data_IF_284519427649
#
_entry.id   IF_284519427649
#
_cell.length_a   1.000
_cell.length_b   1.000
_cell.length_c   1.000
_cell.angle_alpha   90.00
_cell.angle_beta   90.00
_cell.angle_gamma   90.00
#
_symmetry.space_group_name_H-M   'P 1'
#
loop_
_entity.id
_entity.type
_entity.pdbx_description
1 polymer ?
#
# COMPACT_ATOMS: atom_id res chain seq x y z
N UNK A 1 -84.79 -44.32 1.71
CA UNK A 1 -84.72 -42.66 1.03
C UNK A 1 -83.94 -42.10 1.41
N UNK A 2 -82.64 -42.57 0.56
CA UNK A 2 -81.57 -40.80 1.03
C UNK A 2 -82.14 -39.75 0.25
N UNK A 3 -81.87 -39.04 0.85
CA UNK A 3 -81.34 -37.34 -0.11
C UNK A 3 -79.65 -37.43 0.35
N UNK A 4 -79.19 -37.42 -1.25
CA UNK A 4 -77.91 -36.88 -2.20
C UNK A 4 -77.62 -35.61 -1.59
N UNK A 5 -76.80 -35.31 -0.63
CA UNK A 5 -76.42 -33.27 -1.10
C UNK A 5 -74.99 -33.53 -1.71
N UNK A 6 -75.44 -32.63 -2.73
CA UNK A 6 -75.00 -32.27 -4.02
C UNK A 6 -73.58 -31.29 -3.56
N UNK A 7 -72.69 -31.39 -3.14
CA UNK A 7 -71.00 -30.32 -2.72
C UNK A 7 -70.88 -29.80 -4.18
N UNK A 8 -71.12 -28.40 -4.24
CA UNK A 8 -70.94 -27.53 -5.89
C UNK A 8 -69.56 -27.93 -6.29
N UNK A 9 -69.24 -28.70 -7.12
CA UNK A 9 -67.74 -29.02 -7.25
C UNK A 9 -66.91 -27.86 -7.94
N UNK A 10 -67.39 -26.33 -8.26
CA UNK A 10 -66.41 -25.29 -8.31
C UNK A 10 -65.88 -24.80 -7.30
N UNK A 11 -66.30 -24.97 -5.93
CA UNK A 11 -66.12 -24.45 -4.39
C UNK A 11 -64.58 -25.25 -4.29
N UNK A 12 -65.05 -26.23 -4.40
CA UNK A 12 -63.96 -27.45 -4.22
C UNK A 12 -62.27 -27.14 -4.96
N UNK A 13 -62.87 -26.86 -6.56
CA UNK A 13 -61.48 -26.62 -7.23
C UNK A 13 -60.90 -25.23 -6.99
N UNK A 14 -61.79 -24.37 -6.70
CA UNK A 14 -61.09 -22.83 -6.42
C UNK A 14 -60.48 -22.86 -4.74
N UNK A 15 -60.98 -23.47 -3.86
CA UNK A 15 -60.03 -24.40 -2.32
C UNK A 15 -58.60 -24.81 -2.87
N UNK A 16 -58.55 -25.76 -3.53
CA UNK A 16 -57.63 -26.46 -4.11
C UNK A 16 -56.13 -25.75 -4.65
N UNK A 17 -56.95 -24.60 -5.48
CA UNK A 17 -56.03 -23.83 -6.81
C UNK A 17 -55.23 -23.30 -5.42
N UNK A 18 -56.00 -22.47 -5.06
CA UNK A 18 -55.52 -21.18 -3.69
C UNK A 18 -54.66 -22.06 -2.70
N UNK A 19 -54.80 -23.35 -2.55
CA UNK A 19 -53.70 -24.12 -1.10
C UNK A 19 -52.55 -24.05 -2.74
N UNK A 20 -52.54 -24.63 -3.39
CA UNK A 20 -51.36 -24.65 -3.86
C UNK A 20 -50.83 -23.60 -4.65
N UNK A 21 -51.51 -22.20 -4.48
CA UNK A 21 -50.97 -21.14 -4.43
C UNK A 21 -49.86 -20.43 -3.06
N UNK A 22 -50.72 -21.08 -2.30
CA UNK A 22 -50.04 -20.99 -0.49
C UNK A 22 -48.89 -21.92 -0.31
N UNK A 23 -49.15 -22.99 -0.95
CA UNK A 23 -47.92 -24.26 -0.65
C UNK A 23 -46.53 -23.52 -2.08
N UNK A 24 -46.80 -23.43 -2.89
CA UNK A 24 -45.40 -22.42 -3.39
C UNK A 24 -44.90 -21.28 -3.52
N UNK A 25 -45.62 -20.49 -2.13
CA UNK A 25 -44.98 -19.18 -1.28
C UNK A 25 -44.06 -19.79 -0.60
N UNK A 26 -43.29 -20.88 -0.53
CA UNK A 26 -42.65 -21.25 0.86
C UNK A 26 -41.40 -21.50 0.57
N UNK A 27 -40.76 -21.28 -0.36
CA UNK A 27 -39.02 -21.85 -0.86
C UNK A 27 -38.55 -20.27 -0.94
N UNK A 28 -37.34 -20.25 -0.16
CA UNK A 28 -36.82 -18.81 -0.64
C UNK A 28 -36.81 -17.59 0.08
N UNK A 29 -37.40 -17.60 1.06
CA UNK A 29 -37.26 -16.25 2.27
C UNK A 29 -36.03 -16.18 3.07
N UNK A 30 -34.78 -17.19 2.66
CA UNK A 30 -33.99 -17.28 3.80
C UNK A 30 -32.67 -16.07 3.24
N UNK A 31 -33.30 -15.18 3.73
CA UNK A 31 -33.00 -13.58 3.65
C UNK A 31 -31.47 -13.72 3.38
N UNK A 32 -30.77 -13.31 2.42
CA UNK A 32 -29.91 -13.25 1.70
C UNK A 32 -29.47 -11.50 1.94
N UNK A 33 -29.16 -11.54 3.39
CA UNK A 33 -28.36 -10.76 3.98
C UNK A 33 -27.16 -10.83 2.64
N UNK A 34 -27.21 -9.51 2.00
CA UNK A 34 -25.99 -9.21 1.11
C UNK A 34 -24.51 -9.03 1.86
N UNK A 35 -24.21 -10.29 2.55
CA UNK A 35 -23.18 -10.05 2.87
C UNK A 35 -22.19 -9.38 2.09
N UNK A 36 -21.63 -7.84 2.47
CA UNK A 36 -20.90 -6.76 1.59
C UNK A 36 -19.95 -7.53 1.34
N UNK A 37 -19.01 -7.43 -0.16
CA UNK A 37 -18.14 -8.34 -0.19
C UNK A 37 -16.88 -7.80 0.64
N UNK A 38 -16.28 -7.83 1.73
CA UNK A 38 -15.51 -7.00 2.51
C UNK A 38 -14.48 -7.02 1.45
N UNK A 39 -13.80 -5.82 1.22
CA UNK A 39 -12.62 -5.29 0.24
C UNK A 39 -11.89 -5.52 0.74
N UNK A 40 -10.67 -6.49 0.73
CA UNK A 40 -9.84 -7.09 1.21
C UNK A 40 -8.66 -5.67 1.07
N UNK A 41 -8.15 -5.59 2.95
CA UNK A 41 -7.37 -4.37 2.81
C UNK A 41 -5.87 -4.56 3.34
N UNK A 42 -5.37 -5.91 3.51
CA UNK A 42 -4.29 -6.77 3.54
C UNK A 42 -4.01 -7.03 1.87
N UNK A 43 -4.37 -6.84 0.89
CA UNK A 43 -3.87 -7.12 -0.08
C UNK A 43 -3.36 -6.14 -1.61
N UNK A 44 -2.88 -6.80 -2.49
CA UNK A 44 -2.19 -5.78 -3.01
C UNK A 44 -0.76 -5.12 -3.31
N UNK A 45 0.10 -4.47 -4.25
CA UNK A 45 1.07 -4.23 -4.02
C UNK A 45 0.89 -2.23 -3.78
N UNK A 46 0.33 -1.91 -4.13
CA UNK A 46 -0.14 -0.45 -4.06
C UNK A 46 0.48 -0.03 -2.55
N UNK A 47 1.12 1.64 -2.71
CA UNK A 47 0.99 2.21 -1.06
C UNK A 47 0.78 3.72 -1.49
N UNK A 48 1.23 4.80 -1.32
CA UNK A 48 1.05 5.58 -2.04
C UNK A 48 0.64 6.16 -4.00
N UNK A 49 -0.05 6.21 -4.56
CA UNK A 49 -0.28 7.17 -5.67
C UNK A 49 -0.45 8.57 -5.63
N UNK A 50 0.48 8.95 -6.70
CA UNK A 50 0.49 10.49 -7.19
C UNK A 50 -0.24 10.34 -8.61
N UNK A 51 -0.87 11.77 -9.19
CA UNK A 51 -1.48 11.86 -10.28
C UNK A 51 -1.45 13.16 -10.34
N UNK A 52 -1.54 13.70 -11.54
CA UNK A 52 -2.01 15.09 -12.14
C UNK A 52 -3.15 15.02 -12.13
N UNK A 53 -4.22 15.59 -11.59
CA UNK A 53 -5.68 15.90 -11.91
C UNK A 53 -6.48 16.76 -12.72
N UNK A 54 -5.28 18.11 -12.45
CA UNK A 54 -5.60 19.12 -13.41
C UNK A 54 -4.07 19.88 -13.65
N UNK A 55 -3.74 19.74 -14.65
CA UNK A 55 -2.60 20.30 -15.30
C UNK A 55 -2.90 20.91 -16.87
N UNK A 56 -2.88 22.44 -17.38
CA UNK A 56 -2.53 22.93 -18.49
C UNK A 56 -1.67 22.77 -19.17
N UNK A 57 -1.95 21.56 -20.53
CA UNK A 57 -0.93 21.29 -21.37
C UNK A 57 0.11 22.86 -22.32
N UNK A 58 -0.60 23.75 -22.25
CA UNK A 58 0.74 24.34 -22.70
C UNK A 58 -0.26 26.14 -21.70
N UNK A 59 1.01 27.03 -21.38
CA UNK A 59 0.92 28.18 -20.57
C UNK A 59 1.60 29.40 -21.69
N UNK A 60 0.86 30.37 -21.03
CA UNK A 60 2.03 31.94 -22.05
C UNK A 60 2.55 32.11 -20.67
N UNK A 61 3.76 32.71 -21.07
CA UNK A 61 4.62 33.49 -20.35
C UNK A 61 4.46 35.38 -21.24
N UNK A 62 4.56 36.17 -20.13
CA UNK A 62 4.87 37.68 -20.51
C UNK A 62 5.87 38.37 -19.56
N UNK A 63 6.54 39.07 -20.62
CA UNK A 63 7.42 39.87 -19.82
C UNK A 63 6.75 40.77 -19.64
N UNK A 64 5.45 41.54 -19.64
CA UNK A 64 5.09 42.91 -19.21
C UNK A 64 3.25 42.88 -18.45
N UNK A 65 3.39 43.66 -17.41
CA UNK A 65 1.65 43.75 -17.08
C UNK A 65 1.63 44.62 -18.50
N UNK A 66 0.60 44.01 -19.64
CA UNK A 66 0.35 44.43 -20.87
C UNK A 66 -1.14 45.79 -20.27
N UNK A 67 -1.59 46.51 -20.67
CA UNK A 67 -2.98 47.57 -20.66
C UNK A 67 -3.88 46.65 -20.64
N UNK A 68 -4.29 45.76 -19.44
CA UNK A 68 -5.07 45.34 -19.69
C UNK A 68 -5.14 43.63 -19.40
N UNK A 69 -3.75 43.64 -19.35
CA UNK A 69 -2.96 42.21 -19.11
C UNK A 69 -1.99 42.09 -17.99
N UNK A 70 -2.73 41.90 -16.49
CA UNK A 70 -1.81 41.53 -14.98
C UNK A 70 -0.90 40.73 -14.99
N UNK A 71 0.36 41.21 -14.30
CA UNK A 71 1.86 40.13 -14.07
C UNK A 71 0.83 38.66 -13.72
N UNK A 72 -0.57 38.65 -12.69
CA UNK A 72 -1.12 37.22 -12.68
C UNK A 72 -1.12 36.41 -13.92
N UNK A 73 -1.48 36.88 -15.05
CA UNK A 73 -2.12 36.20 -16.03
C UNK A 73 -1.09 34.95 -16.66
N UNK A 74 0.26 34.87 -16.36
CA UNK A 74 1.11 33.46 -16.33
C UNK A 74 0.65 32.95 -15.52
N UNK A 75 0.60 33.12 -14.30
CA UNK A 75 0.16 32.36 -13.21
C UNK A 75 -0.94 31.11 -13.64
N UNK A 76 -0.71 29.68 -13.51
CA UNK A 76 -2.03 28.46 -13.99
C UNK A 76 -2.15 27.96 -12.50
N UNK A 77 -3.43 27.43 -12.66
CA UNK A 77 -3.48 26.30 -11.18
C UNK A 77 -3.53 25.06 -11.35
N UNK A 78 -2.85 24.28 -10.92
CA UNK A 78 -2.27 23.03 -10.73
C UNK A 78 -2.78 21.76 -9.68
N UNK A 79 -3.54 20.96 -9.66
CA UNK A 79 -4.33 20.04 -8.98
C UNK A 79 -3.57 18.97 -8.99
N UNK A 80 -2.97 18.56 -7.76
CA UNK A 80 -2.23 16.85 -7.32
C UNK A 80 -2.96 16.14 -6.72
N UNK A 81 -3.42 14.55 -7.11
CA UNK A 81 -3.91 13.85 -6.25
C UNK A 81 -2.97 12.83 -5.37
N UNK A 82 -3.34 13.02 -4.15
CA UNK A 82 -2.35 12.22 -3.58
C UNK A 82 -3.28 11.14 -2.84
N UNK A 83 -3.13 9.74 -2.70
CA UNK A 83 -3.94 8.57 -2.41
C UNK A 83 -3.13 7.54 -1.20
N UNK A 84 -3.41 7.36 -0.43
CA UNK A 84 -2.81 6.11 0.08
C UNK A 84 -3.30 4.81 0.15
N UNK A 85 -2.88 3.82 -1.45
CA UNK A 85 -4.04 3.32 -1.58
C UNK A 85 -3.47 1.77 -1.08
N UNK A 86 -2.12 1.62 -0.05
CA UNK A 86 -1.97 0.65 0.88
C UNK A 86 -2.51 0.54 1.91
N UNK A 87 -2.15 -0.67 2.77
CA UNK A 87 -2.68 -0.90 3.89
C UNK A 87 -2.15 -0.51 4.95
N UNK A 88 -0.85 0.34 5.14
CA UNK A 88 -0.69 1.25 6.27
C UNK A 88 -0.17 2.14 6.00
N UNK A 89 -0.59 3.10 7.65
CA UNK A 89 -0.67 4.31 7.66
C UNK A 89 0.91 4.91 6.87
N UNK A 90 1.03 6.09 6.94
CA UNK A 90 1.64 6.94 6.43
C UNK A 90 1.56 8.27 7.68
N UNK A 91 3.20 7.98 8.56
CA UNK A 91 3.21 8.53 9.14
C UNK A 91 4.49 10.06 9.24
N UNK A 92 4.80 9.64 8.28
CA UNK A 92 5.96 10.73 8.25
C UNK A 92 5.93 10.72 6.35
N UNK A 93 5.67 11.63 5.98
CA UNK A 93 5.87 11.93 4.10
C UNK A 93 6.39 13.59 3.81
N UNK A 94 6.78 13.32 2.79
CA UNK A 94 7.62 14.86 2.45
C UNK A 94 7.21 14.72 0.38
N UNK A 95 6.86 15.30 0.08
CA UNK A 95 6.24 15.45 -1.39
C UNK A 95 7.12 17.31 -1.99
N UNK A 96 8.14 16.67 -2.87
CA UNK A 96 9.37 17.64 -3.08
C UNK A 96 8.79 17.99 -4.64
N UNK A 97 8.54 19.62 -4.99
CA UNK A 97 8.22 20.05 -6.27
C UNK A 97 9.29 20.50 -6.55
N UNK A 98 9.51 19.64 -8.27
CA UNK A 98 10.52 20.21 -9.04
C UNK A 98 9.98 21.20 -10.12
N UNK A 99 10.76 22.08 -10.05
CA UNK A 99 10.69 23.39 -11.42
C UNK A 99 11.37 23.14 -11.91
N UNK A 100 11.65 23.74 -13.50
CA UNK A 100 12.49 23.91 -14.10
C UNK A 100 12.66 25.80 -13.23
N UNK A 101 13.65 25.95 -12.73
CA UNK A 101 13.87 27.53 -11.75
C UNK A 101 13.98 28.61 -13.31
N UNK A 102 14.21 28.58 -13.93
CA UNK A 102 14.48 29.51 -15.25
C UNK A 102 13.19 29.80 -15.78
N UNK A 103 12.55 29.14 -15.55
CA UNK A 103 11.01 28.76 -16.55
C UNK A 103 9.79 29.16 -15.92
N UNK A 104 9.79 28.42 -14.70
CA UNK A 104 8.90 28.54 -13.95
C UNK A 104 9.42 28.91 -12.02
N UNK A 105 8.26 29.55 -11.72
CA UNK A 105 8.34 29.59 -10.29
C UNK A 105 6.74 29.46 -9.44
N UNK A 106 7.09 28.71 -8.51
CA UNK A 106 6.07 28.62 -7.39
C UNK A 106 5.35 29.83 -6.95
N UNK A 107 4.08 30.26 -6.80
CA UNK A 107 3.81 30.68 -6.57
C UNK A 107 2.90 31.16 -5.10
N UNK A 108 2.23 29.36 -5.05
CA UNK A 108 1.59 29.45 -3.44
C UNK A 108 1.11 27.83 -3.58
N UNK A 109 1.81 27.26 -2.69
CA UNK A 109 0.23 26.18 -2.26
C UNK A 109 -1.49 26.27 -1.31
N UNK A 110 -2.07 25.95 -2.17
CA UNK A 110 -3.26 26.40 -1.50
C UNK A 110 -3.82 25.03 -0.77
N UNK A 111 -3.65 25.08 0.59
CA UNK A 111 -3.37 24.45 1.51
C UNK A 111 -4.18 24.14 3.04
N UNK A 112 -5.14 25.55 2.91
CA UNK A 112 -6.55 25.25 3.71
C UNK A 112 -7.26 24.13 3.91
N UNK A 113 -7.50 23.86 5.11
CA UNK A 113 -7.91 22.91 6.21
C UNK A 113 -7.22 21.46 5.35
N UNK A 114 -5.82 21.56 4.81
CA UNK A 114 -5.49 20.25 4.53
C UNK A 114 -4.51 20.27 5.55
N UNK A 115 -3.82 18.82 5.65
CA UNK A 115 -2.93 18.11 6.60
C UNK A 115 -1.83 18.39 6.23
N UNK A 116 -1.07 19.37 5.74
CA UNK A 116 0.19 19.59 4.96
C UNK A 116 0.75 20.72 5.28
N UNK A 117 2.23 20.84 5.81
CA UNK A 117 2.94 21.80 6.27
C UNK A 117 3.99 22.33 5.21
N UNK A 118 4.29 23.01 4.67
CA UNK A 118 5.55 23.91 3.91
C UNK A 118 6.40 23.86 4.90
N UNK A 119 7.75 22.86 4.30
CA UNK A 119 8.95 22.94 4.70
C UNK A 119 10.31 23.78 4.13
N UNK A 120 11.37 24.14 4.95
CA UNK A 120 12.51 24.92 4.27
C UNK A 120 12.26 25.90 3.73
N UNK A 121 13.84 27.09 3.24
CA UNK A 121 12.99 27.99 2.48
C UNK A 121 12.76 28.28 1.37
N UNK A 122 12.65 27.38 0.35
CA UNK A 122 11.96 27.34 -0.93
C UNK A 122 10.82 27.22 -0.99
N UNK A 123 9.98 26.76 0.35
CA UNK A 123 8.04 26.14 0.32
C UNK A 123 7.76 25.41 -0.98
N UNK A 124 9.07 24.74 -1.36
CA UNK A 124 8.51 23.61 -2.33
C UNK A 124 8.51 22.15 -1.91
N UNK A 125 8.66 21.99 -0.60
CA UNK A 125 8.63 21.25 -0.21
C UNK A 125 7.21 20.83 1.03
N UNK A 126 6.59 20.11 1.49
CA UNK A 126 5.21 19.76 2.18
C UNK A 126 5.59 18.39 2.77
N UNK A 127 6.04 18.27 4.10
CA UNK A 127 5.38 17.17 4.96
C UNK A 127 3.74 17.23 4.77
N UNK A 128 3.31 15.78 4.89
CA UNK A 128 1.99 15.18 5.08
C UNK A 128 2.14 13.69 5.86
N UNK A 129 0.46 13.69 5.89
CA UNK A 129 0.29 12.17 6.55
C UNK A 129 -0.90 11.51 6.04
N UNK A 130 -0.95 10.13 6.13
CA UNK A 130 -2.01 9.82 5.20
C UNK A 130 -2.47 8.51 5.69
N UNK A 131 -3.67 8.34 5.98
CA UNK A 131 -4.10 6.73 6.72
C UNK A 131 -4.30 6.01 5.49
N UNK A 132 -3.61 5.04 5.73
CA UNK A 132 -3.58 3.39 4.36
C UNK A 132 -5.40 2.78 4.57
N UNK A 133 -5.52 1.96 3.86
CA UNK A 133 -6.64 1.12 3.60
C UNK A 133 -7.09 0.52 5.39
N UNK A 134 -8.30 1.07 6.05
CA UNK A 134 -8.43 0.21 7.11
C UNK A 134 -10.23 -0.46 6.62
N UNK A 135 -11.06 -1.29 7.87
CA UNK A 135 -12.40 -1.58 7.46
C UNK A 135 -12.93 -0.38 7.20
N UNK A 136 -13.34 0.49 8.25
CA UNK A 136 -13.80 1.97 7.96
C UNK A 136 -13.55 2.96 7.03
N UNK A 137 -12.44 2.09 6.50
CA UNK A 137 -11.52 2.98 5.07
C UNK A 137 -11.19 2.30 4.08
N UNK A 138 -11.94 1.55 3.61
CA UNK A 138 -11.32 0.48 2.29
C UNK A 138 -10.53 0.76 1.24
N UNK A 139 -10.51 2.27 1.07
CA UNK A 139 -9.80 3.17 0.17
C UNK A 139 -8.90 3.55 0.29
N UNK A 140 -8.33 4.06 1.46
CA UNK A 140 -7.50 5.02 2.09
C UNK A 140 -8.00 6.38 2.01
N UNK A 141 -6.98 7.01 2.87
CA UNK A 141 -6.83 8.47 3.06
C UNK A 141 -6.58 9.38 1.25
N UNK A 142 -6.95 9.97 0.83
CA UNK A 142 -6.98 10.67 -0.59
C UNK A 142 -7.27 12.35 -0.25
N UNK A 143 -6.32 13.06 -0.66
CA UNK A 143 -6.34 14.67 -1.16
C UNK A 143 -5.78 14.93 -2.21
N UNK A 144 -6.61 16.05 -2.74
CA UNK A 144 -6.43 16.90 -3.63
C UNK A 144 -5.30 18.16 -3.22
N UNK A 145 -3.99 18.35 -3.97
CA UNK A 145 -3.48 19.57 -3.81
C UNK A 145 -3.32 20.55 -4.35
N UNK A 146 -4.29 21.46 -4.28
CA UNK A 146 -3.75 22.76 -5.31
C UNK A 146 -2.57 23.69 -5.21
N UNK A 147 -2.26 23.74 -6.27
CA UNK A 147 -1.19 24.77 -6.00
C UNK A 147 -0.76 25.63 -7.59
N UNK A 148 -0.72 26.93 -6.99
CA UNK A 148 -0.28 28.17 -8.46
C UNK A 148 1.03 28.15 -8.55
N UNK A 149 1.13 27.68 -10.19
CA UNK A 149 2.62 27.83 -10.72
C UNK A 149 2.90 29.29 -11.74
N UNK A 150 3.74 30.22 -11.85
CA UNK A 150 3.76 31.05 -12.61
C UNK A 150 5.10 30.91 -13.41
N UNK A 151 4.62 30.85 -15.04
CA UNK A 151 5.45 30.48 -16.03
C UNK A 151 6.23 32.41 -16.01
N UNK A 152 7.69 32.12 -15.98
CA UNK A 152 8.42 33.23 -16.64
C UNK A 152 8.91 33.45 -17.78
N UNK A 153 9.20 34.73 -18.05
CA UNK A 153 9.66 35.16 -19.57
C UNK A 153 10.60 33.97 -20.15
N UNK A 154 10.52 33.66 -21.35
CA UNK A 154 11.62 33.22 -21.81
C UNK A 154 12.61 34.28 -22.92
N UNK A 155 13.57 33.52 -22.98
CA UNK A 155 14.80 35.00 -23.87
C UNK A 155 13.81 35.02 -25.41
N UNK A 156 14.57 36.28 -25.48
CA UNK A 156 14.24 37.13 -26.54
C UNK A 156 14.35 36.42 -27.67
N UNK A 157 14.97 35.60 -27.93
CA UNK A 157 15.32 34.79 -29.18
C UNK A 157 14.25 33.47 -29.14
N UNK A 158 13.41 32.92 -28.33
CA UNK A 158 12.55 31.92 -27.67
C UNK A 158 11.30 32.11 -27.95
N UNK A 159 10.47 31.51 -28.97
CA UNK A 159 9.33 31.63 -28.74
C UNK A 159 7.94 30.65 -28.46
N UNK A 160 8.97 29.30 -27.51
CA UNK A 160 8.02 28.00 -27.45
C UNK A 160 9.50 27.21 -26.41
N UNK A 161 8.75 27.40 -25.29
CA UNK A 161 9.85 26.02 -24.66
C UNK A 161 9.08 25.31 -23.57
N UNK A 162 9.37 23.91 -23.59
CA UNK A 162 9.07 22.77 -23.09
C UNK A 162 9.57 22.52 -21.86
N UNK A 163 8.92 22.31 -20.96
CA UNK A 163 9.23 22.68 -19.76
C UNK A 163 8.68 21.20 -18.81
N UNK A 164 9.18 21.48 -17.22
CA UNK A 164 8.33 20.23 -17.05
C UNK A 164 8.28 19.95 -15.74
N UNK A 165 6.99 19.84 -14.64
CA UNK A 165 6.46 19.63 -13.36
C UNK A 165 6.46 18.62 -13.00
N UNK A 166 7.60 17.87 -11.97
CA UNK A 166 8.43 17.14 -11.51
C UNK A 166 7.66 16.58 -9.98
N UNK A 167 6.88 16.17 -9.38
CA UNK A 167 6.75 15.46 -8.16
C UNK A 167 7.27 14.43 -7.77
N UNK A 168 7.99 14.54 -6.26
CA UNK A 168 9.26 13.46 -5.68
C UNK A 168 8.10 13.14 -4.42
N UNK A 169 8.06 12.23 -4.01
CA UNK A 169 7.34 11.91 -2.81
C UNK A 169 8.20 11.10 -2.31
N UNK A 170 8.66 11.21 -1.06
CA UNK A 170 9.39 10.31 0.15
C UNK A 170 8.53 9.95 1.08
N UNK A 171 8.32 8.75 1.88
CA UNK A 171 7.50 8.27 2.75
C UNK A 171 8.31 7.60 3.82
N UNK A 172 7.83 7.19 4.62
CA UNK A 172 8.19 6.30 6.09
C UNK A 172 6.85 5.17 5.55
N UNK A 173 7.16 3.79 5.49
CA UNK A 173 5.66 2.73 5.28
C UNK A 173 6.16 1.28 6.18
N UNK A 174 5.23 0.79 6.02
CA UNK A 174 5.66 -0.97 6.89
C UNK A 174 4.90 -1.87 5.81
N UNK A 175 5.54 -3.25 6.24
CA UNK A 175 5.10 -4.22 5.47
C UNK A 175 4.71 -5.07 6.30
N UNK A 176 3.36 -5.63 6.92
CA UNK A 176 3.04 -6.43 7.75
C UNK A 176 2.55 -7.78 6.57
N UNK A 177 3.38 -9.04 7.06
CA UNK A 177 2.90 -10.11 6.22
C UNK A 177 2.92 -10.86 7.14
N UNK A 178 1.39 -11.80 6.84
CA UNK A 178 1.43 -12.62 7.68
C UNK A 178 1.13 -13.88 6.55
N UNK A 179 1.78 -15.03 7.03
CA UNK A 179 1.49 -16.71 6.55
C UNK A 179 1.39 -17.69 7.94
N UNK A 180 0.30 -18.51 7.15
CA UNK A 180 -0.06 -19.32 8.22
C UNK A 180 1.23 -21.05 7.78
N UNK A 181 1.89 -21.01 9.06
CA UNK A 181 3.37 -22.18 9.02
C UNK A 181 3.15 -23.59 9.51
N UNK A 182 3.42 -24.39 9.64
CA UNK A 182 3.39 -25.71 10.41
C UNK A 182 4.90 -25.53 11.15
N UNK A 183 4.51 -25.99 12.10
CA UNK A 183 5.69 -26.71 13.02
C UNK A 183 5.55 -27.76 13.35
N UNK A 184 6.73 -28.63 12.78
CA UNK A 184 6.83 -29.78 13.33
C UNK A 184 7.89 -30.44 13.91
N UNK A 185 8.04 -30.65 15.25
CA UNK A 185 8.88 -31.12 15.91
C UNK A 185 9.72 -32.13 15.94
N UNK A 186 8.30 -33.69 15.40
CA UNK A 186 8.95 -34.82 15.20
C UNK A 186 9.52 -34.99 13.79
N UNK A 187 10.62 -34.80 13.39
CA UNK A 187 11.48 -34.51 12.23
C UNK A 187 11.56 -35.86 11.72
N UNK A 188 12.07 -36.89 12.60
CA UNK A 188 12.24 -38.38 12.06
C UNK A 188 10.69 -39.01 12.15
N UNK A 189 9.78 -38.82 12.09
CA UNK A 189 8.54 -39.41 12.16
C UNK A 189 8.16 -41.03 13.14
N UNK A 190 8.62 -40.29 14.72
CA UNK A 190 8.98 -41.06 15.55
C UNK A 190 7.74 -41.47 16.06
N UNK A 191 6.58 -40.86 16.34
CA UNK A 191 4.91 -41.04 16.62
C UNK A 191 4.04 -41.25 15.58
N UNK A 192 3.24 -42.67 16.28
CA UNK A 192 2.54 -43.66 15.47
C UNK A 192 1.09 -42.60 15.28
N UNK A 193 1.00 -41.46 15.29
CA UNK A 193 -0.47 -40.46 15.42
C UNK A 193 0.25 -39.62 13.93
N UNK A 194 -1.21 -39.90 13.09
CA UNK A 194 -1.00 -39.13 12.08
C UNK A 194 -0.64 -37.26 12.58
N UNK A 195 0.35 -36.57 11.34
CA UNK A 195 0.28 -35.46 11.78
C UNK A 195 -0.75 -34.31 11.50
N UNK A 196 -0.95 -33.42 12.15
CA UNK A 196 -2.20 -32.49 11.29
C UNK A 196 -1.52 -31.42 10.17
N UNK A 197 -0.18 -31.09 10.29
CA UNK A 197 0.03 -30.29 8.93
C UNK A 197 1.59 -30.82 8.38
N UNK A 198 2.64 -30.54 7.77
CA UNK A 198 4.00 -30.99 7.36
C UNK A 198 4.64 -29.46 6.70
N UNK A 199 5.67 -28.57 7.08
CA UNK A 199 6.39 -27.50 6.55
C UNK A 199 6.54 -27.42 4.95
N UNK A 200 6.34 -26.23 4.27
CA UNK A 200 6.39 -26.32 3.14
C UNK A 200 6.61 -25.12 2.89
N UNK A 201 7.33 -24.84 1.84
CA UNK A 201 7.42 -23.15 0.26
C UNK A 201 6.29 -23.19 0.71
N UNK A 202 5.52 -21.64 0.84
CA UNK A 202 4.57 -20.84 0.51
C UNK A 202 4.89 -19.63 -0.55
N UNK A 203 4.56 -19.51 -1.78
CA UNK A 203 4.47 -18.81 -2.62
C UNK A 203 3.54 -17.43 -2.15
N UNK A 204 3.44 -16.33 -2.07
CA UNK A 204 2.86 -15.33 -1.28
C UNK A 204 1.61 -14.26 -2.70
N UNK A 205 1.10 -14.30 -3.92
CA UNK A 205 0.61 -13.76 -4.70
C UNK A 205 -0.23 -12.46 -4.71
N UNK A 206 -0.97 -12.25 -4.04
CA UNK A 206 -1.96 -11.41 -3.44
C UNK A 206 -1.24 -10.01 -2.89
N UNK A 207 -0.10 -10.01 -2.50
CA UNK A 207 0.18 -8.59 -1.83
C UNK A 207 0.06 -8.45 -0.67
N UNK A 208 0.84 -7.56 0.31
CA UNK A 208 0.16 -7.31 1.19
C UNK A 208 0.00 -5.57 1.81
N UNK A 209 -0.82 -4.77 0.49
CA UNK A 209 -0.78 -3.48 0.68
C UNK A 209 0.15 -2.95 0.62
N UNK A 210 1.44 -3.08 0.42
CA UNK A 210 2.72 -2.70 0.34
C UNK A 210 3.48 -2.59 -0.93
N UNK A 211 4.47 -1.95 -1.29
CA UNK A 211 5.34 -2.11 -2.18
C UNK A 211 6.33 -2.99 -2.30
N UNK A 212 6.87 -3.15 -1.03
CA UNK A 212 7.73 -4.45 -0.52
C UNK A 212 7.41 -5.60 -0.21
N UNK A 213 7.04 -6.27 -0.82
CA UNK A 213 6.29 -7.73 -0.61
C UNK A 213 6.97 -8.63 -0.11
N UNK A 214 6.45 -9.90 0.94
CA UNK A 214 6.45 -11.06 0.62
C UNK A 214 6.54 -11.84 -0.65
N UNK A 215 6.94 -12.40 -1.16
CA UNK A 215 6.63 -13.30 -2.25
C UNK A 215 6.76 -14.70 -2.07
N UNK A 216 7.60 -14.87 -1.29
CA UNK A 216 8.10 -16.42 -0.40
C UNK A 216 8.45 -16.72 1.03
N UNK A 217 7.70 -17.86 1.52
CA UNK A 217 8.29 -18.07 2.42
C UNK A 217 8.42 -19.56 2.48
N UNK A 218 9.70 -19.99 3.26
CA UNK A 218 10.71 -21.74 3.20
C UNK A 218 10.81 -21.98 4.52
N UNK A 219 9.71 -23.05 4.73
CA UNK A 219 10.12 -23.01 6.79
C UNK A 219 10.33 -24.71 6.40
N UNK A 220 11.77 -24.84 7.60
CA UNK A 220 12.25 -26.15 7.39
C UNK A 220 12.18 -26.20 9.47
N UNK A 221 12.21 -27.77 9.71
CA UNK A 221 12.43 -27.62 10.97
C UNK A 221 13.83 -28.13 10.53
N UNK A 222 14.71 -28.09 11.95
CA UNK A 222 16.57 -28.31 11.99
C UNK A 222 16.33 -29.23 13.06
N UNK A 223 17.06 -30.44 13.26
CA UNK A 223 17.11 -31.50 14.35
C UNK A 223 18.37 -30.69 15.02
N UNK A 224 18.32 -30.71 16.34
CA UNK A 224 19.09 -30.58 17.32
C UNK A 224 18.77 -31.82 18.78
N UNK A 225 20.26 -31.89 19.25
CA UNK A 225 20.04 -33.36 20.04
C UNK A 225 18.62 -33.45 20.95
N UNK A 226 18.33 -32.63 21.12
CA UNK A 226 16.72 -33.10 22.07
C UNK A 226 15.77 -31.72 22.13
N UNK A 227 15.61 -31.00 20.92
CA UNK A 227 14.85 -29.84 20.36
C UNK A 227 15.34 -29.57 18.57
N UNK A 228 13.76 -28.92 18.50
CA UNK A 228 14.47 -28.29 16.91
C UNK A 228 13.99 -27.03 16.96
N UNK A 229 14.26 -26.86 16.05
CA UNK A 229 14.95 -25.35 15.54
C UNK A 229 14.04 -25.49 13.96
N UNK A 230 13.01 -24.43 14.38
CA UNK A 230 12.06 -23.52 13.32
C UNK A 230 12.81 -22.62 12.68
N UNK A 231 13.19 -22.71 11.01
CA UNK A 231 13.86 -21.51 10.02
C UNK A 231 12.94 -21.95 9.79
N UNK A 232 12.88 -19.53 9.34
CA UNK A 232 11.92 -19.83 8.19
C UNK A 232 12.93 -18.65 7.08
N UNK A 233 12.64 -18.93 6.32
CA UNK A 233 13.55 -18.12 4.79
C UNK A 233 12.52 -17.07 4.31
N UNK A 234 12.81 -16.29 4.46
CA UNK A 234 11.78 -15.15 3.97
C UNK A 234 12.08 -14.51 2.42
N UNK A 235 11.52 -14.87 1.20
CA UNK A 235 11.85 -14.02 0.08
C UNK A 235 11.49 -12.42 -0.22
N UNK A 236 11.81 -11.13 -0.35
CA UNK A 236 10.87 -9.99 -0.09
C UNK A 236 11.21 -9.61 -1.64
N UNK A 237 10.16 -8.83 -2.43
CA UNK A 237 10.46 -8.27 -3.44
C UNK A 237 10.06 -6.47 -3.40
N UNK A 238 10.61 -5.99 -4.01
CA UNK A 238 10.63 -4.65 -4.08
C UNK A 238 9.03 -4.62 -5.50
N UNK A 239 7.72 -4.59 -5.52
CA UNK A 239 6.59 -4.58 -6.51
C UNK A 239 6.17 -3.09 -6.56
N UNK A 240 6.68 -2.29 -6.33
CA UNK A 240 6.23 -1.00 -6.44
C UNK A 240 6.94 -0.63 -7.83
N UNK A 241 7.03 0.61 -7.85
CA UNK A 241 7.42 1.43 -8.92
C UNK A 241 8.77 2.16 -8.69
N UNK A 242 8.97 2.32 -7.22
CA UNK A 242 9.66 3.70 -6.33
C UNK A 242 10.70 2.66 -5.77
N UNK A 243 11.66 3.59 -5.35
CA UNK A 243 13.13 2.93 -4.63
C UNK A 243 12.70 2.83 -3.31
N UNK A 244 13.60 2.04 -3.07
CA UNK A 244 13.51 1.31 -1.28
C UNK A 244 14.40 2.62 -0.68
N UNK A 245 14.48 3.10 1.08
CA UNK A 245 15.64 3.72 1.41
C UNK A 245 15.85 3.32 3.14
N UNK A 246 16.27 3.81 3.69
CA UNK A 246 16.51 3.81 5.10
C UNK A 246 15.26 4.34 4.97
N UNK A 247 14.67 4.32 6.44
CA UNK A 247 13.52 5.35 6.79
C UNK A 247 13.84 6.21 7.43
N UNK A 248 15.13 6.11 8.13
CA UNK A 248 15.60 7.29 8.95
C UNK A 248 16.44 8.74 7.62
N UNK A 249 16.32 8.48 6.37
CA UNK A 249 16.88 9.09 5.14
C UNK A 249 16.13 9.70 4.10
N UNK A 250 14.85 9.59 4.73
CA UNK A 250 13.31 10.05 3.41
C UNK A 250 13.34 11.53 3.52
N UNK A 251 13.80 12.49 5.01
CA UNK A 251 13.81 13.87 4.51
C UNK A 251 15.01 14.10 3.58
N UNK A 252 16.13 13.41 3.59
CA UNK A 252 17.27 13.60 2.63
C UNK A 252 17.00 13.08 1.00
N UNK A 253 16.45 12.60 0.97
CA UNK A 253 16.11 12.29 -0.37
C UNK A 253 14.77 12.81 -1.00
N UNK A 254 14.27 13.39 -0.03
CA UNK A 254 13.39 14.62 -0.98
C UNK A 254 13.69 16.10 -0.27
N UNK A 255 14.83 16.61 0.17
CA UNK A 255 15.69 17.73 0.51
C UNK A 255 16.78 17.79 -0.77
N UNK A 256 17.14 19.22 -1.02
CA UNK A 256 17.93 19.55 -2.29
C UNK A 256 19.69 18.67 -1.07
N UNK A 257 19.87 18.09 0.02
CA UNK A 257 21.28 17.35 0.34
C UNK A 257 21.75 16.63 0.07
N UNK A 258 21.14 15.72 -0.69
CA UNK A 258 21.01 14.38 -1.32
C UNK A 258 21.43 13.24 -0.12
N UNK A 259 21.02 11.83 -0.57
CA UNK A 259 21.34 11.11 0.16
C UNK A 259 22.19 10.39 -0.03
N UNK A 260 23.03 9.42 1.15
CA UNK A 260 24.00 8.72 0.87
C UNK A 260 24.03 7.26 0.15
N UNK A 261 25.30 6.98 -0.42
CA UNK A 261 24.16 5.63 -1.28
C UNK A 261 24.03 4.51 -0.33
N UNK A 262 24.45 4.72 0.75
CA UNK A 262 24.08 3.61 1.65
C UNK A 262 22.87 3.76 2.48
N UNK A 263 22.50 4.75 1.81
CA UNK A 263 20.71 4.88 2.47
C UNK A 263 19.61 3.65 1.45
N UNK A 264 20.47 3.47 0.31
CA UNK A 264 19.85 3.29 -0.73
C UNK A 264 19.29 1.49 -0.52
N UNK A 265 18.23 1.03 -0.64
CA UNK A 265 17.68 -0.31 -1.12
C UNK A 265 17.99 -1.12 0.09
N UNK A 266 17.78 -0.22 1.57
CA UNK A 266 17.89 -0.61 3.06
C UNK A 266 16.28 -0.85 3.18
N UNK A 267 15.41 -1.98 3.81
CA UNK A 267 14.86 -2.12 4.97
C UNK A 267 15.34 -2.67 6.36
N UNK A 268 14.18 -2.56 7.42
CA UNK A 268 14.89 -3.03 8.69
C UNK A 268 13.77 -3.59 9.04
N UNK A 269 14.00 -5.09 9.79
CA UNK A 269 13.06 -5.92 10.30
C UNK A 269 12.48 -5.50 11.79
N UNK A 270 11.32 -4.71 11.99
CA UNK A 270 10.84 -4.69 13.06
C UNK A 270 10.89 -6.38 14.23
N UNK A 271 10.13 -6.97 13.47
CA UNK A 271 10.01 -7.90 14.13
C UNK A 271 9.09 -9.08 13.37
N UNK A 272 9.84 -10.20 14.10
CA UNK A 272 9.33 -11.81 13.16
C UNK A 272 8.88 -12.49 14.74
N UNK A 273 7.74 -12.66 14.35
CA UNK A 273 6.71 -13.78 15.42
C UNK A 273 6.01 -14.66 15.27
N UNK A 274 5.74 -16.11 15.77
CA UNK A 274 4.60 -16.55 15.59
C UNK A 274 4.47 -17.31 17.10
N UNK A 275 3.19 -17.92 17.12
CA UNK A 275 2.64 -18.14 18.61
C UNK A 275 3.18 -17.55 19.83
N UNK A 276 4.18 -17.97 20.95
CA UNK A 276 4.34 -17.03 21.62
C UNK A 276 5.96 -16.97 21.64
N UNK A 277 6.43 -16.45 20.76
CA UNK A 277 8.06 -16.66 20.21
C UNK A 277 8.42 -15.37 19.31
N UNK A 278 8.90 -13.98 19.93
CA UNK A 278 9.55 -12.86 19.04
C UNK A 278 11.10 -12.90 18.72
N UNK A 279 11.18 -11.81 17.84
CA UNK A 279 12.60 -11.41 17.48
C UNK A 279 12.67 -10.24 18.64
N UNK A 280 11.69 -9.41 19.05
CA UNK A 280 11.94 -8.48 19.83
C UNK A 280 11.94 -9.06 21.52
N UNK A 281 11.55 -10.44 21.59
CA UNK A 281 12.10 -11.13 22.52
C UNK A 281 12.98 -11.43 23.10
N UNK A 282 14.17 -11.41 21.83
CA UNK A 282 15.25 -12.61 21.42
C UNK A 282 14.95 -14.55 21.69
N UNK A 283 13.94 -14.40 20.89
CA UNK A 283 13.99 -15.96 21.11
C UNK A 283 14.25 -16.36 19.76
N UNK A 284 13.70 -15.72 18.48
CA UNK A 284 13.85 -15.64 17.07
C UNK A 284 15.88 -15.00 16.99
N UNK A 285 16.25 -15.94 16.18
CA UNK A 285 17.11 -14.70 15.63
C UNK A 285 17.55 -14.88 14.24
N UNK A 286 17.52 -13.73 13.28
CA UNK A 286 17.74 -13.35 12.48
C UNK A 286 18.89 -12.61 11.72
N UNK A 287 19.27 -13.29 10.48
CA UNK A 287 20.98 -13.18 9.78
C UNK A 287 21.27 -11.73 9.73
N UNK A 288 20.16 -11.10 9.73
CA UNK A 288 20.34 -9.50 9.99
C UNK A 288 18.70 -8.58 10.26
N UNK A 289 18.90 -7.56 11.26
CA UNK A 289 17.53 -6.67 11.09
C UNK A 289 17.94 -5.83 9.66
N UNK A 290 18.91 -5.45 9.68
CA UNK A 290 18.68 -5.12 8.10
C UNK A 290 18.78 -5.42 6.63
N UNK A 291 17.71 -5.62 5.84
CA UNK A 291 17.97 -6.04 5.13
C UNK A 291 17.69 -5.75 3.67
N UNK A 292 19.15 -5.95 2.68
CA UNK A 292 19.52 -5.59 1.82
C UNK A 292 18.73 -5.78 0.49
N UNK A 293 18.30 -4.84 -0.13
CA UNK A 293 17.84 -5.15 -1.82
C UNK A 293 18.87 -5.00 -3.06
N UNK A 294 18.56 -6.60 -3.25
CA UNK A 294 19.80 -6.15 -4.46
C UNK A 294 18.73 -6.92 -6.09
N UNK A 295 18.48 -6.27 -6.91
CA UNK A 295 18.02 -6.32 -8.18
C UNK A 295 16.13 -6.63 -7.89
N UNK A 296 15.89 -5.92 -6.77
CA UNK A 296 14.49 -5.45 -6.15
C UNK A 296 13.97 -6.89 -4.95
N UNK A 297 14.95 -7.75 -5.21
CA UNK A 297 15.10 -8.72 -4.39
C UNK A 297 15.70 -8.46 -2.94
N UNK A 298 15.18 -9.19 -1.96
CA UNK A 298 16.07 -9.73 -0.30
C UNK A 298 15.99 -10.64 0.22
N UNK A 299 16.95 -11.80 0.90
CA UNK A 299 16.26 -12.62 1.45
C UNK A 299 16.36 -12.42 3.58
N UNK A 300 15.80 -13.29 4.10
CA UNK A 300 15.93 -12.64 5.50
C UNK A 300 15.95 -14.42 5.94
N UNK A 301 16.99 -15.09 6.74
CA UNK A 301 16.67 -16.08 7.51
C UNK A 301 16.72 -16.00 9.03
N UNK A 302 15.68 -16.20 9.35
CA UNK A 302 15.33 -16.25 11.10
C UNK A 302 15.39 -17.67 11.36
N UNK A 303 15.60 -17.83 12.74
CA UNK A 303 15.81 -19.05 13.77
C UNK A 303 15.26 -19.19 15.05
N UNK A 304 14.71 -20.05 15.41
CA UNK A 304 14.06 -19.92 16.57
C UNK A 304 15.43 -20.40 17.68
N UNK A 305 15.70 -19.72 18.91
CA UNK A 305 16.98 -20.05 19.82
C UNK A 305 16.79 -21.47 20.05
N UNK A 306 17.32 -22.40 19.75
CA UNK A 306 18.00 -23.78 20.59
C UNK A 306 17.22 -23.94 21.95
N UNK A 307 16.77 -25.18 21.85
CA UNK A 307 15.89 -25.63 23.21
C UNK A 307 14.66 -24.78 23.85
N UNK A 308 13.92 -24.25 22.93
CA UNK A 308 12.76 -23.15 23.27
C UNK A 308 11.57 -24.06 22.54
N UNK A 309 12.31 -25.15 22.13
CA UNK A 309 10.98 -26.47 21.37
C UNK A 309 11.45 -27.54 21.87
N UNK A 310 10.66 -28.31 22.26
CA UNK A 310 10.81 -29.72 22.73
C UNK A 310 10.46 -30.51 21.45
N UNK A 311 11.40 -31.77 21.40
CA UNK A 311 10.66 -32.54 20.01
C UNK A 311 9.47 -33.41 20.15
N UNK A 312 9.23 -33.69 21.77
CA UNK A 312 7.98 -33.96 22.24
C UNK A 312 6.28 -33.40 21.73
N UNK A 313 6.69 -32.30 21.49
CA UNK A 313 5.58 -31.50 21.04
C UNK A 313 4.58 -32.65 19.93
N UNK A 314 3.32 -32.09 19.67
CA UNK A 314 2.95 -32.64 18.19
C UNK A 314 2.71 -31.21 17.37
N UNK A 315 3.07 -31.96 15.97
CA UNK A 315 2.92 -30.64 15.08
C UNK A 315 1.74 -29.92 15.02
N UNK A 316 1.67 -28.73 14.77
CA UNK A 316 0.60 -27.79 14.52
C UNK A 316 0.99 -26.81 14.10
N UNK A 317 -0.26 -26.15 13.73
CA UNK A 317 -0.45 -24.89 12.43
C UNK A 317 -0.81 -23.66 13.22
N UNK A 318 0.23 -22.42 12.89
CA UNK A 318 0.38 -21.29 13.81
C UNK A 318 0.29 -19.90 12.77
N UNK A 319 0.43 -18.73 12.86
CA UNK A 319 0.45 -17.88 11.87
C UNK A 319 1.55 -17.33 12.67
N UNK A 320 2.39 -17.42 11.06
CA UNK A 320 4.12 -16.24 11.27
C UNK A 320 3.37 -15.23 10.99
N UNK A 321 4.06 -13.78 11.44
CA UNK A 321 4.13 -12.50 10.90
C UNK A 321 5.85 -11.80 10.88
N UNK A 322 5.53 -11.58 9.68
CA UNK A 322 7.08 -10.32 10.00
C UNK A 322 6.30 -9.29 9.55
N UNK A 323 7.24 -8.17 9.99
CA UNK A 323 7.03 -6.73 9.89
C UNK A 323 8.67 -6.10 9.90
N UNK A 324 8.63 -5.36 8.22
CA UNK A 324 9.30 -4.56 7.64
C UNK A 324 9.36 -3.07 7.50
N UNK A 325 9.72 -2.52 8.21
CA UNK A 325 10.33 -1.00 8.05
C UNK A 325 10.91 -0.40 7.40
N UNK A 326 10.54 0.70 6.44
CA UNK A 326 11.29 1.50 5.62
C UNK A 326 10.95 2.95 5.24
N UNK A 327 11.68 3.47 4.06
CA UNK A 327 11.42 4.68 3.32
C UNK A 327 10.90 4.18 2.32
N UNK A 328 10.30 4.93 1.37
CA UNK A 328 10.12 4.70 0.09
C UNK A 328 10.21 5.93 -0.97
N UNK A 329 10.79 6.00 -2.12
CA UNK A 329 10.38 6.96 -2.86
C UNK A 329 10.24 6.70 -4.33
N UNK A 330 9.49 7.81 -4.80
CA UNK A 330 9.10 7.75 -6.46
C UNK A 330 9.05 9.09 -7.11
N UNK A 331 9.07 9.31 -8.32
CA UNK A 331 9.06 10.66 -8.69
C UNK A 331 7.64 10.60 -10.24
N UNK A 332 6.73 11.45 -10.29
CA UNK A 332 6.24 11.84 -11.50
C UNK A 332 6.49 12.90 -12.26
N UNK A 333 6.26 13.34 -13.45
CA UNK A 333 6.46 14.48 -14.10
C UNK A 333 6.09 14.35 -15.42
N UNK A 334 5.20 15.62 -15.61
CA UNK A 334 4.57 15.95 -17.18
C UNK A 334 5.01 17.05 -17.40
N UNK A 335 5.18 17.17 -18.93
CA UNK A 335 5.49 18.36 -19.77
C UNK A 335 5.03 19.35 -19.49
N UNK A 336 5.30 20.41 -19.48
CA UNK A 336 4.29 21.79 -20.20
C UNK A 336 4.87 22.65 -21.36
N UNK A 337 4.09 23.29 -22.17
CA UNK A 337 4.47 23.86 -22.75
C UNK A 337 4.40 25.34 -22.61
N UNK A 338 5.46 25.97 -22.77
CA UNK A 338 5.25 27.33 -22.44
C UNK A 338 5.55 28.44 -24.00
N UNK A 339 4.54 29.46 -23.80
CA UNK A 339 4.82 30.11 -25.01
C UNK A 339 4.82 31.35 -24.92
N UNK A 340 5.41 32.18 -25.70
CA UNK A 340 5.64 33.78 -25.33
C UNK A 340 4.53 34.53 -26.31
N UNK A 341 4.07 34.64 -25.37
CA UNK A 341 2.93 36.12 -25.80
C UNK A 341 3.42 37.24 -26.95
N UNK A 342 2.74 36.72 -28.18
CA UNK A 342 3.52 37.58 -29.40
C UNK A 342 2.44 39.07 -29.24
N UNK A 343 3.03 40.43 -29.58
CA UNK A 343 1.74 41.39 -29.64
C UNK A 343 1.56 41.31 -30.83
#
# INVERSE_FOLDING_TARGET
MHPTNTIHKPVLFFLLVSVLFLTLSCSTLLGGGRGGKLTPIHTGFNSLQMSFAVIPPSVFASETALPGFQPYDSAFPIVVKLANQGAADIEQGYLALGLEDDYMGLVAWELEELPFEPLGGSGKTLSFILQGRSEYNPYGQQELLPFTVRAKPLDVQSLQHTSSIGLTACYTYKTEATARVCIDPDIYQTKPLQKVCQPKSQTLTQGQGSPVALTKLDTKMLPQEKSVVPQFIFEFQNKGNGLILNKQSIDKACSSFGSQLQDWNVAHVEDVHFSDFSLKRGEIECSSETILFRDTKAVLRCNLKPGLLDASIDAYETTLTVILNYGYTFSLSRPVFIERIQR
#
